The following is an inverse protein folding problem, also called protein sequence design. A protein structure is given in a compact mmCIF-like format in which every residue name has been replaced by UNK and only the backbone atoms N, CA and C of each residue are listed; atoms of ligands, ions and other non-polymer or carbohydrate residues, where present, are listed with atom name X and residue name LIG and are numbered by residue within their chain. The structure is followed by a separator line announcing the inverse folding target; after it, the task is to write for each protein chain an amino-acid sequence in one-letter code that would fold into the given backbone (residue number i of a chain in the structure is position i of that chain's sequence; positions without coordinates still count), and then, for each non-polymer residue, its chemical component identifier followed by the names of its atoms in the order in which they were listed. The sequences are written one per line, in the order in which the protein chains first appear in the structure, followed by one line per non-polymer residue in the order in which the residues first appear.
data_IF_345132689109
#
_entry.id   IF_345132689109
#
_cell.length_a   1.000
_cell.length_b   1.000
_cell.length_c   1.000
_cell.angle_alpha   90.00
_cell.angle_beta   90.00
_cell.angle_gamma   90.00
#
_symmetry.space_group_name_H-M   'P 1'
#
loop_
_entity.id
_entity.type
_entity.pdbx_description
1 polymer ?
#
# COMPACT_ATOMS: atom_id res chain seq x y z
N UNK A 1 3.16 -6.59 11.74
CA UNK A 1 2.34 -6.05 10.71
C UNK A 1 2.40 -7.34 9.59
N UNK A 2 1.15 -7.86 9.51
CA UNK A 2 1.11 -9.58 8.63
C UNK A 2 0.66 -9.01 7.69
N UNK A 3 1.33 -9.18 6.59
CA UNK A 3 0.89 -9.48 4.89
C UNK A 3 -0.12 -10.49 4.58
N UNK A 4 -1.44 -9.62 4.15
CA UNK A 4 -2.46 -10.81 3.87
C UNK A 4 -2.31 -11.04 2.34
N UNK A 5 -2.24 -9.77 1.89
CA UNK A 5 -2.25 -9.57 0.38
C UNK A 5 -1.13 -8.63 -0.34
N UNK A 6 -0.60 -9.14 -1.26
CA UNK A 6 0.40 -8.54 -2.20
C UNK A 6 -0.27 -8.75 -3.95
N UNK A 7 -0.42 -7.78 -4.51
CA UNK A 7 -0.33 -7.69 -6.19
C UNK A 7 0.30 -5.81 -6.30
N UNK A 8 1.13 -7.05 -7.52
CA UNK A 8 2.02 -5.81 -8.45
C UNK A 8 1.07 -5.71 -9.82
N UNK A 9 0.87 -4.88 -10.24
CA UNK A 9 1.08 -5.05 -11.91
C UNK A 9 1.56 -4.95 -12.52
N UNK A 10 1.77 -5.69 -13.57
CA UNK A 10 2.98 -6.32 -14.39
C UNK A 10 3.20 -4.86 -14.90
N UNK A 11 2.04 -4.21 -15.81
CA UNK A 11 2.02 -3.10 -16.70
C UNK A 11 2.07 -1.77 -15.81
N UNK A 12 2.40 -1.62 -14.96
CA UNK A 12 2.73 -0.66 -13.83
C UNK A 12 1.90 0.43 -13.62
N UNK A 13 0.32 -0.24 -13.67
CA UNK A 13 -0.84 0.58 -13.26
C UNK A 13 -0.83 0.76 -11.61
N UNK A 14 -0.74 -0.38 -10.85
CA UNK A 14 -0.62 -0.26 -9.52
C UNK A 14 0.07 -0.85 -9.15
N UNK A 15 0.78 -0.97 -7.47
CA UNK A 15 1.13 -1.46 -6.45
C UNK A 15 0.04 -1.61 -5.58
N UNK A 16 -0.50 -2.88 -4.78
CA UNK A 16 -1.53 -2.80 -4.05
C UNK A 16 -0.97 -3.52 -3.05
N UNK A 17 -1.27 -3.67 -1.72
CA UNK A 17 -1.18 -4.27 -0.47
C UNK A 17 -2.36 -4.47 0.91
N UNK A 18 -2.67 -5.66 1.06
CA UNK A 18 -3.92 -5.73 2.76
C UNK A 18 -2.80 -5.84 3.29
N UNK A 19 -2.64 -5.66 4.41
CA UNK A 19 -2.13 -5.74 5.62
C UNK A 19 -2.70 -5.78 6.77
N UNK A 20 -2.22 -6.51 8.27
CA UNK A 20 -2.57 -6.58 9.35
C UNK A 20 -2.08 -5.81 10.45
N UNK A 21 -2.45 -5.03 11.42
CA UNK A 21 -1.91 -5.00 12.55
C UNK A 21 -2.78 -4.74 13.53
N UNK A 22 -2.18 -5.66 14.70
CA UNK A 22 -2.75 -5.85 15.99
C UNK A 22 -4.83 -6.40 15.56
N UNK A 23 -4.81 -6.97 14.69
CA UNK A 23 -6.09 -7.19 14.74
C UNK A 23 -6.83 -6.51 13.51
N UNK A 24 -6.47 -5.05 13.28
CA UNK A 24 -6.74 -4.13 12.30
C UNK A 24 -6.44 -4.54 10.78
N UNK A 25 -7.18 -4.68 9.94
CA UNK A 25 -6.51 -4.71 8.38
C UNK A 25 -6.63 -2.85 7.75
N UNK A 26 -5.62 -2.62 7.20
CA UNK A 26 -5.34 -2.12 6.50
C UNK A 26 -5.17 -2.34 4.62
N UNK A 27 -5.08 -1.09 3.93
CA UNK A 27 -4.78 -1.33 2.40
C UNK A 27 -3.97 0.00 2.06
N UNK A 28 -3.01 -0.37 1.56
CA UNK A 28 -1.42 0.20 1.04
C UNK A 28 -1.37 0.29 -0.69
N UNK A 29 -1.64 1.25 -1.00
CA UNK A 29 -1.54 1.18 -2.75
C UNK A 29 -0.44 2.59 -3.38
N UNK A 30 -0.02 1.79 -4.39
CA UNK A 30 0.57 2.93 -5.40
C UNK A 30 0.29 3.22 -6.65
N UNK A 31 -0.38 3.98 -6.32
CA UNK A 31 -1.09 4.60 -7.89
C UNK A 31 -0.96 6.00 -8.20
N UNK A 32 -0.73 6.58 -9.58
CA UNK A 32 -0.87 8.00 -10.07
C UNK A 32 0.32 8.24 -9.26
N UNK A 33 1.51 8.00 -9.03
CA UNK A 33 2.53 8.41 -8.79
C UNK A 33 2.28 8.86 -6.88
N UNK A 34 1.24 8.73 -6.47
CA UNK A 34 0.90 8.54 -5.10
C UNK A 34 0.48 7.13 -4.53
N UNK A 35 1.32 7.56 -3.07
CA UNK A 35 1.24 6.26 -2.16
C UNK A 35 -0.12 6.99 -1.29
N UNK A 36 -0.89 5.69 -1.12
CA UNK A 36 -2.04 5.78 -0.17
C UNK A 36 -2.12 4.83 0.85
N UNK A 37 -2.58 4.92 2.05
CA UNK A 37 -2.73 4.09 3.23
C UNK A 37 -3.82 4.51 3.46
N UNK A 38 -4.78 3.65 4.44
CA UNK A 38 -6.18 3.80 5.03
C UNK A 38 -6.16 2.74 5.89
N UNK A 39 -7.75 2.33 6.05
CA UNK A 39 -8.51 1.37 6.90
C UNK A 39 -8.70 0.69 5.36
N UNK A 40 -8.85 -0.67 5.98
CA UNK A 40 -9.55 -1.92 4.82
C UNK A 40 -11.24 -1.53 5.06
N UNK A 41 -11.82 -2.18 4.25
CA UNK A 41 -13.25 -2.30 4.03
C UNK A 41 -13.78 -2.65 5.28
N UNK A 42 -14.37 -2.24 6.21
CA UNK A 42 -15.11 -2.09 7.43
C UNK A 42 -16.47 -1.51 7.59
N UNK A 43 -17.38 -2.80 7.53
CA UNK A 43 -19.02 -1.75 8.27
C UNK A 43 -19.02 -0.81 8.81
N UNK A 44 -18.09 -0.96 10.13
CA UNK A 44 -17.75 0.12 11.35
C UNK A 44 -16.19 -0.15 11.50
N UNK A 45 -15.96 1.17 11.68
CA UNK A 45 -14.19 1.27 11.76
C UNK A 45 -13.43 0.56 12.79
N UNK A 46 -12.99 0.12 13.10
CA UNK A 46 -12.14 -0.84 14.61
C UNK A 46 -12.02 0.60 15.54
N UNK A 47 -11.68 0.18 16.73
CA UNK A 47 -10.95 1.15 17.40
C UNK A 47 -9.32 0.49 16.77
N UNK A 48 -8.86 1.50 17.02
CA UNK A 48 -7.12 1.39 16.80
C UNK A 48 -6.10 2.50 17.24
N UNK A 49 -5.15 1.71 17.49
CA UNK A 49 -3.79 2.74 17.98
C UNK A 49 -3.37 3.90 16.50
N UNK A 50 -3.29 5.00 17.40
CA UNK A 50 -3.14 6.19 16.36
C UNK A 50 -1.54 5.92 15.34
N UNK A 51 -0.79 5.05 15.71
CA UNK A 51 0.62 4.89 15.53
C UNK A 51 0.14 3.84 14.20
N UNK A 52 -0.79 3.04 14.50
CA UNK A 52 -0.58 1.86 13.59
C UNK A 52 -0.95 2.05 11.49
N UNK A 53 -1.67 3.32 11.47
CA UNK A 53 -1.74 3.82 10.32
C UNK A 53 -0.51 4.58 9.48
N UNK A 54 0.42 5.27 10.95
CA UNK A 54 1.70 5.32 11.09
C UNK A 54 2.75 4.65 10.16
N UNK A 55 2.66 3.40 11.05
CA UNK A 55 3.12 2.14 11.01
C UNK A 55 3.20 1.47 9.22
N UNK A 56 1.99 1.21 8.86
CA UNK A 56 1.42 1.23 7.56
C UNK A 56 2.17 1.52 6.95
N UNK A 57 1.75 3.47 6.67
CA UNK A 57 3.03 4.02 5.63
C UNK A 57 4.54 4.12 5.59
N UNK A 58 4.79 4.11 6.39
CA UNK A 58 6.45 3.59 6.51
C UNK A 58 6.74 2.43 5.71
N UNK A 59 5.66 1.17 6.65
CA UNK A 59 6.26 -0.08 5.78
C UNK A 59 6.09 0.02 4.15
N UNK A 60 5.25 0.73 4.14
CA UNK A 60 4.58 0.89 2.37
C UNK A 60 5.45 1.14 1.47
N UNK A 61 6.03 2.57 2.03
CA UNK A 61 7.45 3.20 1.43
C UNK A 61 8.65 2.55 1.19
N UNK A 62 8.74 1.36 2.31
CA UNK A 62 9.87 1.07 2.52
C UNK A 62 9.77 -0.34 0.87
N UNK A 63 8.01 -0.74 0.38
CA UNK A 63 7.90 -2.01 -0.37
C UNK A 63 8.09 -0.80 -1.60
N UNK A 64 7.51 0.57 -1.95
CA UNK A 64 7.78 1.24 -3.21
C UNK A 64 8.97 1.71 -3.51
N UNK A 65 9.66 1.97 -2.73
CA UNK A 65 11.35 1.91 -2.94
C UNK A 65 12.00 0.73 -3.09
N UNK A 66 11.59 -0.57 -3.23
CA UNK A 66 12.12 -1.59 -3.60
C UNK A 66 11.71 -2.30 -4.94
N UNK A 67 10.73 -1.08 -5.26
CA UNK A 67 10.02 -1.88 -7.12
C UNK A 67 11.05 -1.53 -8.05
N UNK A 68 11.14 -2.46 -8.94
CA UNK A 68 12.38 -2.09 -9.72
C UNK A 68 12.14 -0.95 -10.56
N UNK A 69 13.60 -0.22 -10.71
CA UNK A 69 13.35 0.89 -11.87
C UNK A 69 12.74 0.82 -13.23
N UNK A 70 12.57 -0.40 -13.61
CA UNK A 70 11.73 -0.38 -14.94
C UNK A 70 10.38 -0.31 -14.63
N UNK A 71 9.77 -0.79 -13.55
CA UNK A 71 8.30 -0.80 -13.56
C UNK A 71 8.17 0.61 -12.71
N UNK A 72 9.20 0.97 -12.09
CA UNK A 72 8.98 2.82 -11.92
C UNK A 72 8.97 3.32 -13.05
N UNK A 73 9.41 3.21 -14.06
CA UNK A 73 9.40 3.70 -15.51
C UNK A 73 8.10 3.88 -15.99
N UNK A 74 7.85 2.41 -16.29
CA UNK A 74 6.41 2.05 -16.82
C UNK A 74 5.32 2.73 -15.97
N UNK A 75 5.73 2.34 -14.54
CA UNK A 75 4.38 3.63 -13.86
C UNK A 75 4.27 4.84 -14.84
N UNK A 76 5.44 5.63 -14.31
CA UNK A 76 5.47 6.63 -14.20
C UNK A 76 5.11 7.44 -15.93
N UNK A 77 5.49 6.51 -16.86
CA UNK A 77 4.94 6.95 -18.29
C UNK A 77 3.51 6.88 -18.39
N UNK A 78 2.32 5.99 -17.69
CA UNK A 78 1.02 5.89 -17.50
C UNK A 78 0.32 6.85 -17.09
N UNK A 79 1.53 7.34 -16.05
CA UNK A 79 0.72 8.60 -15.63
C UNK A 79 1.21 10.57 -16.11
N UNK A 80 1.96 10.02 -16.71
CA UNK A 80 2.70 11.46 -16.98
C UNK A 80 1.80 12.51 -17.90
#
# INVERSE_FOLDING_TARGET
MNVITETLEQDGSQWAAVVEVQGVVYRASYVNNKLSCGLGPYKHNPRRPRWAEKSVREWAEKQVAKLSSEWMQLHREMYA
#
